data_IF_935636996177
#
_entry.id   IF_935636996177
#
_cell.length_a   1.000
_cell.length_b   1.000
_cell.length_c   1.000
_cell.angle_alpha   90.00
_cell.angle_beta   90.00
_cell.angle_gamma   90.00
#
_symmetry.space_group_name_H-M   'P 1'
#
loop_
_entity.id
_entity.type
_entity.pdbx_description
1 polymer ?
#
# COMPACT_ATOMS: atom_id res chain seq x y z
N UNK A 1 17.04 -16.27 12.30
CA UNK A 1 16.38 -16.14 11.94
C UNK A 1 15.38 -15.27 12.76
N UNK A 2 15.91 -13.97 13.72
CA UNK A 2 14.98 -13.41 14.84
C UNK A 2 13.83 -12.81 13.95
N UNK A 3 12.69 -13.29 14.66
CA UNK A 3 11.40 -12.56 13.95
C UNK A 3 11.09 -10.93 14.58
N UNK A 4 11.39 -10.11 13.45
CA UNK A 4 11.07 -8.92 14.33
C UNK A 4 9.66 -8.66 15.16
N UNK A 5 9.79 -8.69 16.19
CA UNK A 5 8.21 -8.67 17.24
C UNK A 5 7.66 -7.27 17.08
N UNK A 6 7.94 -5.95 16.26
CA UNK A 6 7.60 -5.13 16.07
C UNK A 6 6.74 -4.62 14.60
N UNK A 7 6.34 -5.71 13.62
CA UNK A 7 5.31 -5.05 12.85
C UNK A 7 3.88 -4.94 13.76
N UNK A 8 3.86 -3.99 15.13
CA UNK A 8 3.09 -3.96 15.72
C UNK A 8 1.97 -3.21 15.11
N UNK A 9 0.80 -4.07 14.51
CA UNK A 9 -0.50 -3.52 14.05
C UNK A 9 -0.81 -2.12 13.98
N UNK A 10 -1.09 -1.63 12.74
CA UNK A 10 -1.96 -0.67 12.42
C UNK A 10 -3.10 -1.02 13.70
N UNK A 11 -2.91 -0.41 14.76
CA UNK A 11 -4.61 -0.40 15.62
C UNK A 11 -5.50 -0.48 14.74
N UNK A 12 -6.39 -1.35 14.50
CA UNK A 12 -7.67 -1.34 13.67
C UNK A 12 -8.39 -0.68 14.77
N UNK A 13 -8.47 0.62 15.09
CA UNK A 13 -9.10 1.44 16.24
C UNK A 13 -10.70 1.36 15.02
N UNK A 14 -11.55 0.64 15.83
CA UNK A 14 -12.84 0.87 15.31
C UNK A 14 -13.35 -0.26 14.26
N UNK A 15 -13.07 -1.78 14.83
CA UNK A 15 -14.77 -2.63 14.99
C UNK A 15 -15.97 -1.53 15.05
N UNK A 16 -16.48 -1.19 14.09
CA UNK A 16 -17.75 -0.07 14.26
C UNK A 16 -18.60 -1.12 13.65
N UNK A 17 -19.11 -1.25 15.03
CA UNK A 17 -20.64 -2.26 15.57
C UNK A 17 -21.37 -2.25 14.72
N UNK A 18 -21.77 -0.98 13.89
CA UNK A 18 -22.94 -0.73 13.40
C UNK A 18 -22.90 -1.52 11.83
N UNK A 19 -21.21 -1.99 11.24
CA UNK A 19 -21.16 -2.54 10.03
C UNK A 19 -21.34 -4.28 10.41
N UNK A 20 -20.52 -4.64 11.44
CA UNK A 20 -20.82 -5.82 11.91
C UNK A 20 -21.92 -6.24 12.27
N UNK A 21 -22.84 -5.12 12.93
CA UNK A 21 -24.51 -5.70 12.55
C UNK A 21 -25.28 -6.04 11.26
N UNK A 22 -24.62 -4.63 10.63
CA UNK A 22 -25.38 -4.97 8.79
C UNK A 22 -24.65 -6.22 8.25
N UNK A 23 -23.71 -6.43 8.33
CA UNK A 23 -23.14 -7.53 7.51
C UNK A 23 -23.97 -8.79 8.38
N UNK A 24 -23.65 -9.21 9.57
CA UNK A 24 -24.56 -10.47 10.08
C UNK A 24 -25.88 -10.29 10.16
N UNK A 25 -26.79 -8.92 9.60
CA UNK A 25 -28.29 -8.72 9.30
C UNK A 25 -28.61 -8.99 7.82
N UNK A 26 -27.56 -9.14 7.24
CA UNK A 26 -27.50 -9.24 5.72
C UNK A 26 -27.85 -10.43 5.00
N UNK A 27 -28.82 -11.15 4.55
CA UNK A 27 -29.26 -12.15 3.87
C UNK A 27 -27.88 -12.56 3.29
N UNK A 28 -27.23 -13.63 3.58
CA UNK A 28 -26.17 -14.66 2.91
C UNK A 28 -26.74 -14.69 1.82
N UNK A 29 -25.69 -14.12 1.01
CA UNK A 29 -25.62 -14.38 -0.86
C UNK A 29 -24.44 -15.91 -0.32
N UNK A 30 -25.20 -16.22 -1.03
CA UNK A 30 -24.65 -17.85 -1.14
C UNK A 30 -23.78 -17.44 -2.43
N UNK A 31 -21.67 -17.81 -1.64
CA UNK A 31 -21.13 -17.88 -2.87
C UNK A 31 -21.28 -19.05 -3.49
N UNK A 32 -21.45 -19.26 -4.90
CA UNK A 32 -22.12 -20.03 -5.52
C UNK A 32 -20.35 -20.07 -6.01
N UNK A 33 -19.97 -21.47 -6.69
CA UNK A 33 -18.54 -21.65 -7.14
C UNK A 33 -18.43 -20.65 -8.49
N UNK A 34 -17.15 -20.67 -8.51
CA UNK A 34 -16.26 -19.32 -8.91
C UNK A 34 -17.26 -18.86 -10.45
N UNK A 35 -17.73 -19.74 -10.96
CA UNK A 35 -18.33 -19.19 -11.95
C UNK A 35 -20.09 -18.71 -11.69
N UNK A 36 -20.55 -17.76 -10.67
CA UNK A 36 -20.98 -17.30 -10.01
C UNK A 36 -20.52 -15.69 -9.78
N UNK A 37 -19.10 -15.28 -9.56
CA UNK A 37 -18.68 -13.79 -9.62
C UNK A 37 -18.79 -14.14 -11.06
N UNK A 38 -19.45 -12.98 -11.78
CA UNK A 38 -19.63 -13.24 -13.59
C UNK A 38 -18.38 -13.02 -14.12
N UNK A 39 -17.28 -13.39 -13.69
CA UNK A 39 -16.14 -13.38 -14.60
C UNK A 39 -15.81 -14.00 -15.16
N UNK A 40 -16.58 -15.42 -15.37
CA UNK A 40 -16.97 -16.30 -16.54
C UNK A 40 -17.56 -15.87 -17.28
N UNK A 41 -18.73 -14.83 -16.95
CA UNK A 41 -19.43 -14.24 -17.79
C UNK A 41 -18.96 -13.21 -18.76
N UNK A 42 -17.29 -12.76 -18.58
CA UNK A 42 -16.61 -12.27 -19.81
C UNK A 42 -16.03 -13.69 -21.01
N UNK A 43 -16.60 -13.27 -22.11
CA UNK A 43 -16.16 -14.34 -23.08
C UNK A 43 -14.56 -14.27 -23.15
N UNK A 44 -14.19 -13.17 -23.08
CA UNK A 44 -12.51 -13.08 -23.22
C UNK A 44 -11.50 -13.54 -22.24
N UNK A 45 -12.01 -14.00 -21.19
CA UNK A 45 -11.47 -14.00 -19.80
C UNK A 45 -11.10 -15.77 -19.71
N UNK A 46 -9.28 -15.60 -19.77
CA UNK A 46 -8.84 -16.83 -19.63
C UNK A 46 -9.20 -17.35 -18.31
N UNK A 47 -8.68 -18.93 -17.91
CA UNK A 47 -9.06 -19.68 -16.83
C UNK A 47 -7.98 -19.44 -15.77
N UNK A 48 -6.50 -19.33 -16.44
CA UNK A 48 -5.51 -18.80 -15.70
C UNK A 48 -6.19 -17.15 -14.81
N UNK A 49 -6.58 -16.42 -15.80
CA UNK A 49 -6.93 -15.17 -15.06
C UNK A 49 -7.53 -14.73 -14.73
N UNK A 50 -9.09 -15.74 -14.59
CA UNK A 50 -9.83 -16.18 -13.40
C UNK A 50 -9.47 -16.41 -11.69
N UNK A 51 -9.00 -17.36 -12.38
CA UNK A 51 -7.68 -18.30 -11.09
C UNK A 51 -7.09 -17.29 -10.28
N UNK A 52 -6.55 -16.42 -11.04
CA UNK A 52 -5.60 -15.45 -10.67
C UNK A 52 -6.47 -14.10 -9.74
N UNK A 53 -7.36 -13.46 -10.32
CA UNK A 53 -8.20 -12.38 -9.73
C UNK A 53 -8.89 -13.37 -8.44
N UNK A 54 -9.70 -14.48 -8.61
CA UNK A 54 -9.83 -15.25 -7.04
C UNK A 54 -8.82 -15.04 -6.27
N UNK A 55 -7.48 -15.29 -6.29
CA UNK A 55 -6.88 -15.54 -5.48
C UNK A 55 -6.23 -14.01 -4.89
N UNK A 56 -6.66 -13.27 -5.44
CA UNK A 56 -6.34 -11.85 -5.14
C UNK A 56 -7.76 -10.87 -4.95
N UNK A 57 -8.69 -11.41 -4.73
CA UNK A 57 -10.16 -10.96 -4.38
C UNK A 57 -10.14 -11.85 -3.03
N UNK A 58 -9.58 -12.33 -2.20
CA UNK A 58 -10.26 -13.27 -1.47
C UNK A 58 -10.66 -12.18 -0.09
N UNK A 59 -12.00 -12.15 0.34
CA UNK A 59 -12.35 -11.27 1.59
C UNK A 59 -11.43 -11.47 3.12
N UNK A 60 -10.81 -12.32 3.48
CA UNK A 60 -10.04 -12.30 4.26
C UNK A 60 -8.26 -11.78 4.18
N UNK A 61 -8.43 -10.99 4.67
CA UNK A 61 -6.43 -10.37 3.98
C UNK A 61 -5.67 -11.65 4.11
N UNK A 62 -5.76 -12.25 5.59
CA UNK A 62 -4.83 -13.27 5.74
C UNK A 62 -5.04 -14.47 4.77
N UNK A 63 -5.83 -14.47 4.26
CA UNK A 63 -5.98 -15.81 3.63
C UNK A 63 -5.64 -15.18 2.03
N UNK A 64 -5.71 -14.27 1.26
CA UNK A 64 -5.35 -13.46 0.10
C UNK A 64 -4.02 -13.92 0.04
N UNK A 65 -3.73 -14.21 -1.52
CA UNK A 65 -2.38 -14.27 -2.03
C UNK A 65 -1.52 -13.39 -1.97
N UNK A 66 -0.44 -13.51 -1.06
CA UNK A 66 0.87 -12.50 -1.07
C UNK A 66 1.57 -12.26 -2.47
N UNK A 67 2.76 -11.15 -2.83
CA UNK A 67 2.58 -10.68 -4.12
C UNK A 67 3.78 -12.23 -4.92
N UNK A 68 4.40 -12.86 -3.79
CA UNK A 68 5.62 -13.83 -4.20
C UNK A 68 4.98 -15.23 -5.02
N UNK A 69 3.49 -15.56 -3.97
CA UNK A 69 2.41 -16.43 -4.88
C UNK A 69 1.85 -15.92 -6.39
N UNK A 70 1.52 -14.89 -6.28
CA UNK A 70 0.75 -14.26 -7.66
C UNK A 70 2.24 -14.29 -8.38
N UNK A 71 2.79 -13.74 -8.53
CA UNK A 71 4.20 -14.21 -9.47
C UNK A 71 4.32 -15.27 -10.28
N UNK A 72 4.31 -16.21 -9.66
CA UNK A 72 4.21 -17.61 -9.99
C UNK A 72 3.15 -18.48 -10.93
N UNK A 73 1.55 -17.57 -10.41
CA UNK A 73 0.39 -17.79 -11.18
C UNK A 73 0.87 -18.48 -12.78
N UNK A 74 0.18 -19.22 -13.09
CA UNK A 74 -0.14 -19.49 -15.10
C UNK A 74 -0.43 -18.40 -15.29
N UNK A 75 -0.94 -17.33 -15.05
CA UNK A 75 -1.24 -16.61 -15.68
C UNK A 75 -0.40 -15.36 -16.01
N UNK A 76 0.90 -15.15 -15.70
CA UNK A 76 1.84 -14.43 -15.41
C UNK A 76 3.28 -14.99 -16.00
N UNK A 77 3.33 -16.35 -15.81
CA UNK A 77 4.19 -17.25 -16.45
C UNK A 77 5.19 -16.21 -17.27
N UNK A 78 4.40 -15.92 -18.56
CA UNK A 78 5.32 -15.00 -19.45
C UNK A 78 6.27 -14.05 -19.17
N UNK A 79 5.52 -13.58 -18.24
CA UNK A 79 6.10 -12.26 -17.65
C UNK A 79 7.05 -12.20 -16.42
N UNK A 80 6.99 -13.00 -15.67
CA UNK A 80 7.84 -13.95 -14.50
C UNK A 80 9.36 -14.31 -15.11
N UNK A 81 9.62 -13.02 -14.27
CA UNK A 81 11.59 -12.86 -14.40
C UNK A 81 12.06 -12.74 -13.25
N UNK A 82 12.69 -13.55 -12.35
CA UNK A 82 12.76 -13.88 -10.96
C UNK A 82 14.39 -12.66 -10.90
N UNK A 83 15.24 -12.91 -11.78
CA UNK A 83 16.55 -11.85 -11.88
C UNK A 83 16.31 -10.49 -11.52
N UNK A 84 14.94 -9.69 -12.37
CA UNK A 84 14.26 -8.68 -12.70
C UNK A 84 13.62 -7.80 -11.45
N UNK A 85 12.94 -8.91 -10.55
CA UNK A 85 12.01 -8.95 -9.46
C UNK A 85 12.50 -8.81 -8.07
N UNK A 86 13.16 -7.15 -8.33
CA UNK A 86 13.77 -7.34 -6.87
C UNK A 86 13.14 -7.10 -5.82
N UNK A 87 13.95 -7.35 -4.45
CA UNK A 87 13.26 -6.70 -3.29
C UNK A 87 14.19 -5.55 -2.63
N UNK A 88 13.32 -4.61 -2.11
CA UNK A 88 13.77 -4.04 -0.96
C UNK A 88 14.72 -4.21 0.11
N UNK A 89 16.04 -4.23 0.12
CA UNK A 89 16.87 -4.44 1.31
C UNK A 89 16.16 -3.65 2.48
N UNK A 90 16.07 -2.60 2.49
CA UNK A 90 15.21 -1.73 3.97
C UNK A 90 13.26 -1.96 3.36
N UNK A 91 12.58 -2.42 4.75
CA UNK A 91 11.30 -2.15 4.70
C UNK A 91 11.88 0.22 5.17
N UNK A 92 10.65 1.08 4.40
CA UNK A 92 10.57 1.87 3.95
C UNK A 92 10.25 2.20 5.85
N UNK A 93 10.92 3.29 6.47
CA UNK A 93 10.76 3.64 7.82
C UNK A 93 10.06 5.05 7.71
N UNK A 94 8.60 4.78 8.17
CA UNK A 94 6.94 5.39 8.62
C UNK A 94 7.61 6.55 9.47
N UNK A 95 8.70 6.43 10.60
CA UNK A 95 8.79 7.46 11.39
C UNK A 95 8.48 9.20 11.08
N UNK A 96 8.75 9.00 9.81
CA UNK A 96 8.47 10.50 9.31
C UNK A 96 7.03 10.79 9.03
N UNK A 97 5.90 10.36 9.19
CA UNK A 97 4.67 10.51 8.92
C UNK A 97 4.28 10.42 10.87
N UNK A 98 5.16 10.25 11.46
CA UNK A 98 4.43 10.88 13.01
C UNK A 98 4.23 12.17 13.24
N UNK A 99 3.09 12.87 12.67
CA UNK A 99 3.43 14.35 13.33
C UNK A 99 1.28 14.81 12.95
N UNK A 100 1.16 15.57 13.10
CA UNK A 100 -0.19 16.20 12.78
C UNK A 100 0.27 17.37 11.76
N UNK A 101 -0.66 16.67 10.36
CA UNK A 101 -0.02 17.57 9.08
C UNK A 101 -0.51 18.91 9.48
N UNK A 102 0.01 19.95 8.81
CA UNK A 102 -0.19 21.42 8.83
C UNK A 102 0.39 22.04 7.03
N UNK A 103 0.05 22.93 6.47
CA UNK A 103 0.12 23.34 5.22
C UNK A 103 1.58 23.01 5.33
N UNK A 104 2.27 24.61 6.71
CA UNK A 104 3.50 24.50 6.58
C UNK A 104 4.55 24.16 6.68
N UNK A 105 4.11 23.40 7.40
CA UNK A 105 5.11 21.96 8.07
C UNK A 105 5.74 20.59 6.63
N UNK A 106 4.08 20.88 6.09
CA UNK A 106 4.31 19.60 5.09
C UNK A 106 4.92 20.63 4.06
N UNK A 107 4.62 21.65 3.73
CA UNK A 107 5.24 22.68 2.72
C UNK A 107 7.08 22.36 2.96
N UNK A 108 7.53 22.61 4.17
CA UNK A 108 8.62 22.45 5.08
C UNK A 108 9.44 21.16 4.55
N UNK A 109 8.59 19.68 4.99
CA UNK A 109 9.27 18.70 4.71
C UNK A 109 9.10 18.57 3.34
N UNK A 110 8.56 19.10 2.41
CA UNK A 110 8.73 18.73 0.84
C UNK A 110 9.87 19.57 0.54
N UNK A 111 10.17 20.66 0.78
CA UNK A 111 10.92 21.42 0.62
C UNK A 111 12.67 21.28 0.99
N UNK A 112 12.76 20.19 1.90
CA UNK A 112 13.74 19.79 2.44
C UNK A 112 13.99 18.58 1.90
N UNK A 113 13.07 17.29 1.57
CA UNK A 113 12.88 16.63 0.51
C UNK A 113 13.90 17.18 -0.71
N UNK A 114 13.39 18.46 -1.41
CA UNK A 114 13.83 18.76 -2.65
C UNK A 114 15.18 19.46 -2.43
N UNK A 115 15.52 20.02 -1.18
CA UNK A 115 16.90 20.53 -0.79
C UNK A 115 18.00 19.50 -1.00
N UNK A 116 17.85 18.27 -0.44
CA UNK A 116 18.47 17.04 -0.99
C UNK A 116 19.55 16.78 -2.52
N UNK A 117 18.38 17.13 -3.37
CA UNK A 117 18.81 16.66 -4.42
C UNK A 117 18.88 17.99 -5.16
N UNK A 118 18.73 19.40 -4.38
CA UNK A 118 18.82 20.76 -5.72
C UNK A 118 19.35 21.22 -4.54
N UNK A 119 20.42 21.69 -3.78
CA UNK A 119 21.05 22.43 -2.98
C UNK A 119 20.62 24.05 -3.42
N UNK A 120 21.04 24.36 -4.91
CA UNK A 120 20.74 25.58 -5.08
C UNK A 120 19.34 26.26 -4.58
N UNK A 121 18.35 25.72 -4.47
CA UNK A 121 17.06 26.26 -4.27
C UNK A 121 16.81 26.83 -2.87
N UNK A 122 18.15 26.58 -2.32
CA UNK A 122 18.44 27.42 -0.64
C UNK A 122 18.89 29.09 -0.95
N UNK A 123 19.93 28.67 -1.90
CA UNK A 123 20.17 30.76 -2.42
C UNK A 123 18.92 30.91 -3.58
N UNK A 124 18.38 30.71 -4.00
CA UNK A 124 17.49 31.18 -4.89
C UNK A 124 16.56 31.83 -4.01
N UNK A 125 15.79 30.27 -3.10
CA UNK A 125 14.84 31.47 -1.98
C UNK A 125 15.09 32.01 -0.21
N UNK A 126 16.35 32.27 -0.17
CA UNK A 126 17.27 32.18 1.37
C UNK A 126 16.42 33.26 1.80
N UNK A 127 15.81 34.59 1.25
CA UNK A 127 15.31 35.56 1.96
C UNK A 127 13.66 35.34 2.46
N UNK A 128 13.15 33.39 2.42
CA UNK A 128 11.73 33.38 2.64
C UNK A 128 12.05 32.26 3.43
N UNK A 129 12.96 31.64 3.51
CA UNK A 129 13.70 30.03 4.57
C UNK A 129 13.45 30.76 5.94
N UNK A 130 13.87 31.50 6.60
CA UNK A 130 13.67 32.08 7.98
C UNK A 130 12.31 32.48 8.36
N UNK A 131 11.35 33.33 7.26
CA UNK A 131 10.13 33.13 8.01
C UNK A 131 9.45 32.14 7.22
N UNK A 132 10.02 30.77 6.82
CA UNK A 132 8.69 29.38 7.13
C UNK A 132 9.42 28.90 7.64
N UNK A 133 10.23 29.79 8.92
CA UNK A 133 10.36 28.40 9.87
C UNK A 133 11.23 27.04 8.96
N UNK A 134 11.76 27.11 8.78
CA UNK A 134 12.46 25.77 7.70
C UNK A 134 13.63 25.40 8.11
N UNK A 135 14.38 26.57 8.51
CA UNK A 135 15.93 26.42 8.84
C UNK A 135 16.68 25.23 9.49
N UNK A 136 16.22 24.45 10.51
CA UNK A 136 16.37 23.58 11.39
C UNK A 136 16.34 22.41 10.66
N UNK A 137 15.37 22.07 9.56
CA UNK A 137 15.44 20.98 8.58
C UNK A 137 16.18 21.00 7.65
N UNK A 138 17.37 22.28 7.30
CA UNK A 138 18.33 22.40 6.12
C UNK A 138 19.53 22.48 6.85
N UNK A 139 19.75 22.05 8.36
CA UNK A 139 21.19 21.87 9.05
C UNK A 139 21.23 20.14 8.38
#
# INVERSE_FOLDING_TARGET
MSRDPHSSGASVEGQDRGAMNFIKKATRRFEGPSSSVGLDANADATEAGIYAIERMLTFNPTKRATIPECLVLPYYETLHMPDDEPVAENPVDWAFDKFTPTKRLLQNYIYAECFKFHPEIQQRDAKLLDARGITELLK
#
